data_IF_205418152124
#
_entry.id   IF_205418152124
#
_cell.length_a   1.000
_cell.length_b   1.000
_cell.length_c   1.000
_cell.angle_alpha   90.00
_cell.angle_beta   90.00
_cell.angle_gamma   90.00
#
_symmetry.space_group_name_H-M   'P 1'
#
loop_
_entity.id
_entity.type
_entity.pdbx_description
1 polymer ?
#
# COMPACT_ATOMS: atom_id res chain seq x y z
N UNK A 1 5.46 8.19 10.67
CA UNK A 1 4.62 6.72 9.78
C UNK A 1 5.05 7.43 8.38
N UNK A 2 5.64 5.99 8.07
CA UNK A 2 5.30 6.58 6.16
C UNK A 2 4.79 5.31 5.32
N UNK A 3 4.13 5.02 4.43
CA UNK A 3 3.34 4.03 3.65
C UNK A 3 3.88 4.06 2.29
N UNK A 4 3.90 2.59 1.96
CA UNK A 4 4.27 2.90 0.09
C UNK A 4 2.56 1.63 0.02
N UNK A 5 1.80 1.89 -1.11
CA UNK A 5 0.98 1.53 -1.61
C UNK A 5 1.00 1.04 -3.12
N UNK A 6 0.54 -0.34 -3.52
CA UNK A 6 0.22 -0.92 -4.60
C UNK A 6 -1.11 -1.10 -4.86
N UNK A 7 -1.73 -1.01 -5.75
CA UNK A 7 -3.61 -1.44 -6.40
C UNK A 7 -3.32 -2.48 -7.02
N UNK A 8 -3.87 -3.59 -7.15
CA UNK A 8 -3.88 -4.56 -7.67
C UNK A 8 -5.15 -4.23 -8.12
N UNK A 9 -5.53 -4.43 -9.62
CA UNK A 9 -7.05 -3.98 -10.37
C UNK A 9 -7.48 -5.01 -10.43
N UNK A 10 -6.37 -6.38 -10.80
CA UNK A 10 -7.44 -7.45 -11.28
C UNK A 10 -7.92 -7.92 -10.10
N UNK A 11 -7.02 -8.24 -8.57
CA UNK A 11 -7.97 -8.67 -7.54
C UNK A 11 -8.38 -7.90 -6.91
N UNK A 12 -8.66 -6.59 -7.29
CA UNK A 12 -9.28 -5.39 -6.57
C UNK A 12 -9.14 -5.34 -5.25
N UNK A 13 -7.58 -5.38 -5.00
CA UNK A 13 -7.28 -5.26 -3.16
C UNK A 13 -5.65 -3.68 -3.51
N UNK A 14 -5.86 -3.78 -2.21
CA UNK A 14 -4.82 -2.73 -2.19
C UNK A 14 -3.84 -3.02 -0.82
N UNK A 15 -3.12 -2.96 -1.63
CA UNK A 15 -1.66 -3.67 -0.44
C UNK A 15 -1.08 -2.31 0.23
N UNK A 16 -0.76 -2.16 1.29
CA UNK A 16 0.22 -1.31 1.96
C UNK A 16 1.23 -1.31 2.63
N UNK A 17 2.69 -0.91 2.63
CA UNK A 17 3.64 -1.49 3.37
C UNK A 17 3.74 -0.20 4.38
N UNK A 18 3.91 -0.08 5.73
CA UNK A 18 4.02 0.50 6.99
C UNK A 18 5.67 0.40 7.48
N UNK A 19 5.95 1.38 7.95
CA UNK A 19 7.17 2.29 8.48
C UNK A 19 6.82 2.87 9.58
N UNK A 20 7.61 2.72 10.88
CA UNK A 20 7.12 3.86 11.98
C UNK A 20 8.64 3.28 12.75
N UNK A 21 9.14 4.95 12.63
CA UNK A 21 10.39 5.45 13.28
C UNK A 21 11.42 4.22 12.50
N UNK A 22 12.05 3.98 11.42
CA UNK A 22 12.28 3.34 10.60
C UNK A 22 12.36 1.67 10.79
N UNK A 23 11.47 1.57 11.35
CA UNK A 23 11.37 0.07 11.62
C UNK A 23 9.85 -0.47 10.84
N UNK A 24 10.17 -1.19 9.85
CA UNK A 24 8.88 -2.26 9.29
C UNK A 24 7.55 -2.47 9.84
N UNK A 25 6.54 -2.14 9.88
CA UNK A 25 5.49 -2.23 10.27
C UNK A 25 4.41 -3.49 9.61
N UNK A 26 5.57 -3.65 8.52
CA UNK A 26 5.14 -4.85 7.69
C UNK A 26 3.71 -4.21 6.97
N UNK A 27 3.20 -5.48 5.79
CA UNK A 27 2.08 -5.00 5.12
C UNK A 27 0.85 -5.26 5.30
N UNK A 28 0.13 -4.94 4.96
CA UNK A 28 -1.29 -5.00 5.16
C UNK A 28 -1.71 -5.31 3.75
N UNK A 29 -3.22 -5.31 3.82
CA UNK A 29 -3.84 -5.58 2.30
C UNK A 29 -5.19 -6.02 2.91
N UNK A 30 -6.01 -4.57 1.76
CA UNK A 30 -7.23 -4.39 2.10
C UNK A 30 -8.22 -4.55 0.62
N UNK A 31 -9.24 -4.51 0.79
CA UNK A 31 -10.21 -4.41 -0.43
C UNK A 31 -10.04 -2.67 -1.10
N UNK A 32 -9.56 -2.54 -2.11
CA UNK A 32 -9.66 -1.26 -2.62
C UNK A 32 -10.81 -0.10 -2.31
N UNK A 33 -11.76 -0.65 -1.98
CA UNK A 33 -13.03 -0.21 -1.43
C UNK A 33 -12.63 0.51 0.12
N UNK A 34 -11.97 -0.32 0.77
CA UNK A 34 -11.77 -0.25 2.32
C UNK A 34 -10.76 0.34 2.54
N UNK A 35 -10.24 0.95 4.16
CA UNK A 35 -9.60 1.92 4.85
C UNK A 35 -8.32 0.72 5.63
N UNK A 36 -7.35 1.02 5.45
CA UNK A 36 -6.41 0.56 6.38
C UNK A 36 -5.89 1.16 7.54
N UNK A 37 -5.81 -0.01 8.63
CA UNK A 37 -5.88 0.26 9.72
C UNK A 37 -4.25 -0.14 10.41
N UNK A 38 -3.71 0.70 11.32
CA UNK A 38 -2.47 -0.11 12.33
C UNK A 38 -2.39 -1.35 12.58
N UNK A 39 -3.73 -1.89 12.94
CA UNK A 39 -3.79 -3.49 13.59
C UNK A 39 -3.49 -4.04 11.91
N UNK A 40 -3.92 -3.91 11.15
CA UNK A 40 -3.63 -4.88 9.36
C UNK A 40 -2.32 -5.23 8.98
N UNK A 41 -1.30 -4.49 9.68
CA UNK A 41 0.05 -4.32 9.03
C UNK A 41 0.57 -5.65 9.86
N UNK A 42 1.16 -6.63 9.59
CA UNK A 42 1.85 -7.85 9.43
C UNK A 42 3.09 -8.01 9.66
N UNK A 43 4.38 -7.91 9.92
CA UNK A 43 5.54 -7.75 10.02
C UNK A 43 5.54 -8.99 9.23
N UNK A 44 5.09 -10.44 9.26
CA UNK A 44 5.69 -11.63 8.42
C UNK A 44 4.84 -11.63 6.57
N UNK A 45 4.03 -10.86 6.70
CA UNK A 45 3.67 -10.53 5.50
C UNK A 45 4.45 -9.97 4.37
N UNK A 46 4.52 -10.45 3.29
CA UNK A 46 5.16 -9.88 2.11
C UNK A 46 4.02 -9.90 0.61
N UNK A 47 4.77 -8.32 0.20
CA UNK A 47 4.11 -8.09 -0.83
C UNK A 47 4.35 -9.25 -2.37
N UNK A 48 3.07 -9.48 -3.17
CA UNK A 48 3.34 -10.39 -4.38
C UNK A 48 4.13 -9.98 -4.65
N UNK A 49 4.80 -10.82 -5.39
CA UNK A 49 5.57 -10.39 -6.75
C UNK A 49 4.96 -9.74 -8.30
N UNK A 50 3.96 -10.26 -8.17
CA UNK A 50 3.19 -9.34 -9.63
C UNK A 50 2.77 -7.61 -9.27
N UNK A 51 2.80 -7.28 -8.28
CA UNK A 51 2.67 -6.00 -7.97
C UNK A 51 3.85 -5.61 -8.15
N UNK A 52 4.90 -5.38 -8.63
CA UNK A 52 5.84 -4.84 -9.47
C UNK A 52 5.68 -3.45 -10.44
N UNK A 53 4.58 -3.91 -10.94
CA UNK A 53 4.01 -2.77 -12.20
C UNK A 53 2.63 -1.94 -10.94
N UNK A 54 2.42 -2.45 -10.24
CA UNK A 54 0.97 -1.85 -9.53
C UNK A 54 1.50 -0.57 -8.48
N UNK A 55 2.47 -0.22 -8.40
CA UNK A 55 2.41 1.15 -7.54
C UNK A 55 1.96 2.33 -7.68
N UNK A 56 1.65 2.82 -6.89
CA UNK A 56 0.34 3.96 -6.47
C UNK A 56 1.25 4.84 -5.76
N UNK A 57 1.76 5.32 -5.29
CA UNK A 57 2.46 6.03 -4.36
C UNK A 57 3.20 5.94 -3.05
N UNK A 58 4.07 6.61 -2.45
CA UNK A 58 4.72 7.29 -0.74
C UNK A 58 3.38 7.89 -0.06
N UNK A 59 2.82 7.79 1.10
CA UNK A 59 2.24 8.42 1.94
C UNK A 59 2.79 8.99 3.40
N UNK A 60 2.51 10.08 3.73
CA UNK A 60 2.98 10.63 4.95
C UNK A 60 2.20 10.05 6.43
N UNK A 61 1.13 9.27 6.22
CA UNK A 61 0.03 8.66 7.24
C UNK A 61 -0.97 8.10 6.64
N UNK A 62 -1.57 7.29 7.46
CA UNK A 62 -2.55 6.48 7.47
C UNK A 62 -4.15 7.14 6.78
N UNK A 63 -3.88 8.26 6.97
CA UNK A 63 -5.23 9.03 6.82
C UNK A 63 -5.23 9.65 5.10
N UNK A 64 -3.73 10.02 4.63
CA UNK A 64 -4.16 10.67 3.49
C UNK A 64 -3.79 9.01 2.37
N UNK A 65 -3.23 7.98 3.07
CA UNK A 65 -3.49 6.54 2.35
C UNK A 65 -4.77 6.85 1.76
N UNK A 66 -5.82 6.45 2.99
CA UNK A 66 -7.07 6.23 3.20
C UNK A 66 -8.05 7.12 1.94
N UNK A 67 -7.90 8.22 2.09
CA UNK A 67 -8.30 9.53 1.73
C UNK A 67 -7.94 8.96 0.04
N UNK A 68 -6.81 9.22 0.02
CA UNK A 68 -6.01 8.54 -1.58
C UNK A 68 -7.16 7.76 -2.63
N UNK A 69 -7.20 6.67 -1.42
CA UNK A 69 -8.00 5.48 -1.58
C UNK A 69 -9.60 5.02 -2.37
N UNK A 70 -10.16 6.68 -1.34
CA UNK A 70 -11.30 6.95 -1.41
C UNK A 70 -11.77 7.62 -2.80
N UNK A 71 -10.68 8.11 -3.18
CA UNK A 71 -10.51 9.02 -4.74
C UNK A 71 -10.36 8.08 -5.36
N UNK A 72 -10.03 6.80 -5.82
CA UNK A 72 -9.22 6.42 -6.49
C UNK A 72 -10.40 5.46 -8.09
N UNK A 73 -10.54 6.61 -8.56
CA UNK A 73 -10.82 6.53 -10.52
C UNK A 73 -9.99 6.19 -11.27
N UNK A 74 -9.37 6.91 -11.40
CA UNK A 74 -8.16 6.67 -12.43
C UNK A 74 -6.58 7.40 -12.27
N UNK A 75 -6.49 5.39 -11.37
CA UNK A 75 -4.95 5.44 -10.87
C UNK A 75 -4.02 5.48 -12.21
N UNK A 76 -2.54 6.25 -12.12
CA UNK A 76 -1.70 5.78 -12.66
C UNK A 76 -0.58 4.76 -11.96
N UNK A 77 -0.57 3.48 -12.14
CA UNK A 77 0.70 3.17 -11.71
C UNK A 77 1.35 2.65 -12.48
N UNK A 78 2.58 2.56 -11.42
CA UNK A 78 3.69 3.01 -12.07
C UNK A 78 4.81 1.41 -11.17
N UNK A 79 6.35 1.66 -11.78
CA UNK A 79 7.01 0.88 -11.19
C UNK A 79 6.90 0.80 -10.05
N UNK A 80 7.48 -0.27 -9.73
CA UNK A 80 7.67 -0.08 -7.74
C UNK A 80 9.56 0.15 -7.46
N UNK A 81 9.65 0.89 -6.68
CA UNK A 81 10.47 1.67 -6.59
C UNK A 81 11.62 0.23 -5.46
N UNK A 82 13.07 0.36 -6.18
CA UNK A 82 13.83 -0.68 -5.54
C UNK A 82 14.00 -0.85 -4.24
N UNK A 83 13.67 0.32 -3.35
CA UNK A 83 14.14 0.17 -1.93
C UNK A 83 12.95 -0.26 -1.27
N UNK A 84 11.31 -0.32 -1.62
CA UNK A 84 10.38 -0.97 -1.41
C UNK A 84 9.88 -2.52 -2.24
N UNK A 85 11.23 -3.18 -2.60
CA UNK A 85 10.85 -3.80 -3.36
C UNK A 85 10.61 -5.52 -2.87
#
# INVERSE_FOLDING_TARGET
>A
MAFALWIDIEGRTAWAQGTHEYRPMGVAVAAVSDQFRSRDFRPTRRRPPHLNICFAGFFGSLEELNEFLRHCGALKLGPTPAHVR
#
